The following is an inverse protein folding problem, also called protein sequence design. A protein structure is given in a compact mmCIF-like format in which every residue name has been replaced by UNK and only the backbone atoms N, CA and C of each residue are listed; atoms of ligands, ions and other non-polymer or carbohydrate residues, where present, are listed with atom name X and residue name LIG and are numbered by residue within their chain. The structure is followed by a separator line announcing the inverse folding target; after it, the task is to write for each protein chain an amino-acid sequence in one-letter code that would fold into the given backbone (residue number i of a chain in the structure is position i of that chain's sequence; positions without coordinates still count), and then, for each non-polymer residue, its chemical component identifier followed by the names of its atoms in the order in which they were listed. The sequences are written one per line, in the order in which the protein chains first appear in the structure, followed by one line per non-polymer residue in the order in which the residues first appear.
data_IF_358289263922
#
_entry.id   IF_358289263922
#
_cell.length_a   1.000
_cell.length_b   1.000
_cell.length_c   1.000
_cell.angle_alpha   90.00
_cell.angle_beta   90.00
_cell.angle_gamma   90.00
#
_symmetry.space_group_name_H-M   'P 1'
#
loop_
_entity.id
_entity.type
_entity.pdbx_description
1 polymer ?
#
# COMPACT_ATOMS: atom_id res chain seq x y z
N UNK A 1 -2.81 -23.62 11.43
CA UNK A 1 -3.01 -22.98 10.23
C UNK A 1 -1.92 -21.76 10.46
N UNK A 2 -1.99 -21.24 8.51
CA UNK A 2 -1.27 -20.22 8.56
C UNK A 2 -2.14 -18.88 8.44
N UNK A 3 -2.58 -17.96 9.82
CA UNK A 3 -3.81 -16.44 9.75
C UNK A 3 -3.37 -15.60 8.61
N UNK A 4 -4.24 -15.72 7.74
CA UNK A 4 -4.67 -14.80 7.05
C UNK A 4 -4.90 -13.13 7.86
N UNK A 5 -4.17 -12.29 7.75
CA UNK A 5 -4.31 -10.91 8.14
C UNK A 5 -4.71 -9.64 7.40
N UNK A 6 -5.86 -8.79 7.47
CA UNK A 6 -6.18 -7.51 6.72
C UNK A 6 -4.87 -6.40 7.15
N UNK A 7 -4.27 -5.58 6.55
CA UNK A 7 -3.60 -4.50 7.10
C UNK A 7 -3.58 -3.48 5.88
N UNK A 8 -3.16 -1.99 6.63
CA UNK A 8 -3.53 -0.84 6.23
C UNK A 8 -2.00 -0.55 5.82
N UNK A 9 -1.52 0.30 4.35
CA UNK A 9 -0.52 0.15 3.96
C UNK A 9 -0.42 1.88 3.48
N UNK A 10 -0.14 3.06 3.92
CA UNK A 10 -0.10 4.02 3.04
C UNK A 10 0.99 4.57 2.40
N UNK A 11 0.80 4.29 1.01
CA UNK A 11 1.96 4.50 -0.24
C UNK A 11 1.93 5.71 -1.45
N UNK A 12 3.05 6.62 -1.25
CA UNK A 12 2.84 7.40 -2.38
C UNK A 12 2.16 6.92 -3.81
N UNK A 13 1.54 8.09 -4.32
CA UNK A 13 1.37 7.98 -5.29
C UNK A 13 1.83 7.67 -6.69
N UNK A 14 2.80 6.30 -6.73
CA UNK A 14 3.67 6.11 -7.67
C UNK A 14 3.12 4.78 -7.78
N UNK A 15 1.92 4.52 -8.44
CA UNK A 15 1.18 2.82 -8.65
C UNK A 15 2.37 1.88 -9.11
N UNK A 16 3.02 2.91 -10.21
CA UNK A 16 4.56 1.48 -11.32
C UNK A 16 5.36 0.95 -10.52
N UNK A 17 5.46 1.78 -9.17
CA UNK A 17 6.72 1.57 -8.18
C UNK A 17 6.37 0.74 -7.27
N UNK A 18 5.02 0.73 -6.62
CA UNK A 18 4.43 -0.08 -5.49
C UNK A 18 3.68 -1.06 -6.36
N UNK A 19 3.35 -1.22 -7.39
CA UNK A 19 2.88 -2.55 -8.02
C UNK A 19 4.18 -3.79 -8.05
N UNK A 20 5.40 -2.98 -8.58
CA UNK A 20 6.81 -3.88 -8.63
C UNK A 20 6.84 -4.65 -7.06
N UNK A 21 6.89 -4.03 -6.58
CA UNK A 21 6.88 -4.47 -4.85
C UNK A 21 5.70 -5.74 -4.64
N UNK A 22 4.57 -5.34 -4.80
CA UNK A 22 3.60 -5.73 -4.53
C UNK A 22 3.35 -7.03 -5.13
N UNK A 23 3.85 -7.12 -6.24
CA UNK A 23 4.01 -8.77 -7.26
C UNK A 23 5.27 -9.55 -6.93
N UNK A 24 6.30 -8.92 -6.10
CA UNK A 24 7.28 -9.90 -5.27
C UNK A 24 7.01 -10.15 -4.34
N UNK A 25 5.48 -10.08 -3.55
CA UNK A 25 5.48 -10.74 -2.01
C UNK A 25 4.31 -11.90 -2.38
N UNK A 26 4.75 -12.98 -2.19
CA UNK A 26 3.80 -13.60 -2.18
C UNK A 26 2.30 -14.13 -1.19
N UNK A 27 1.35 -14.51 -2.19
CA UNK A 27 0.60 -14.55 -1.31
C UNK A 27 -0.25 -13.45 -0.22
N UNK A 28 0.26 -12.30 -1.05
CA UNK A 28 -0.76 -10.94 -0.40
C UNK A 28 -1.68 -10.76 -1.82
N UNK A 29 -2.78 -10.32 -1.30
CA UNK A 29 -3.86 -9.40 -2.26
C UNK A 29 -4.18 -7.85 -1.82
N UNK A 30 -4.41 -6.97 -2.66
CA UNK A 30 -4.93 -5.56 -2.47
C UNK A 30 -6.08 -5.99 -2.64
N UNK A 31 -6.88 -5.83 -1.66
CA UNK A 31 -8.56 -6.07 -1.72
C UNK A 31 -9.31 -4.80 -2.16
N UNK A 32 -8.84 -3.32 -1.45
CA UNK A 32 -9.29 -2.12 -2.02
C UNK A 32 -7.72 -1.23 -2.01
N UNK A 33 -8.05 -0.06 -2.29
CA UNK A 33 -7.34 0.74 -2.84
C UNK A 33 -8.19 2.43 -2.59
N UNK A 34 -7.71 2.99 -1.60
CA UNK A 34 -8.03 4.07 -0.92
C UNK A 34 -7.76 5.50 -1.45
N UNK A 35 -7.86 6.67 -2.64
CA UNK A 35 -7.05 7.57 -2.55
C UNK A 35 -7.21 8.75 -1.44
N UNK A 36 -6.27 9.02 -0.95
CA UNK A 36 -6.31 10.14 -0.13
C UNK A 36 -5.30 11.93 -0.75
N UNK A 37 -6.27 12.68 -0.53
CA UNK A 37 -6.59 13.91 -1.13
C UNK A 37 -6.18 14.79 -0.61
N UNK A 38 -4.84 16.22 -0.53
CA UNK A 38 -4.61 16.99 0.11
C UNK A 38 -5.97 18.07 0.42
N UNK A 39 -5.60 18.76 1.19
CA UNK A 39 -6.97 19.83 2.01
C UNK A 39 -6.53 21.27 1.09
N UNK A 40 -6.34 21.20 -0.39
CA UNK A 40 -6.60 22.37 -1.26
C UNK A 40 -8.28 22.19 -1.49
N UNK A 41 -8.55 23.27 -2.25
CA UNK A 41 -9.76 23.93 -2.49
C UNK A 41 -10.63 22.43 -3.63
N UNK A 42 -12.11 22.32 -3.88
CA UNK A 42 -12.44 21.23 -4.28
C UNK A 42 -11.79 21.20 -6.50
N UNK A 43 -10.99 22.39 -6.77
CA UNK A 43 -10.62 22.34 -7.76
C UNK A 43 -9.09 22.07 -8.18
N UNK A 44 -8.37 21.79 -6.85
CA UNK A 44 -7.25 21.53 -6.49
C UNK A 44 -6.57 20.62 -5.71
N UNK A 45 -8.03 19.43 -5.41
CA UNK A 45 -7.95 18.44 -4.44
C UNK A 45 -6.56 17.33 -5.33
N UNK A 46 -5.16 17.43 -4.59
CA UNK A 46 -3.99 16.48 -5.36
C UNK A 46 -3.92 15.88 -4.41
N UNK A 47 -4.02 14.33 -5.34
CA UNK A 47 -3.80 13.08 -5.09
C UNK A 47 -2.40 12.77 -4.20
N UNK A 48 -2.36 12.87 -2.88
CA UNK A 48 -1.12 13.29 -1.87
C UNK A 48 -0.42 11.64 -1.64
N UNK A 49 -1.64 10.53 -1.41
CA UNK A 49 -1.48 9.29 -0.96
C UNK A 49 -2.22 7.96 -1.56
N UNK A 50 -1.82 7.12 -1.70
CA UNK A 50 -3.16 5.65 -1.47
C UNK A 50 -3.00 5.32 -0.30
N UNK A 51 -3.84 4.77 0.15
CA UNK A 51 -4.13 3.56 1.50
C UNK A 51 -4.69 2.37 0.71
N UNK A 52 -3.64 1.44 1.13
CA UNK A 52 -3.90 0.14 0.33
C UNK A 52 -4.93 -1.21 1.44
N UNK A 53 -5.50 -1.25 1.19
CA UNK A 53 -6.04 -2.59 2.22
C UNK A 53 -5.42 -4.12 1.50
N UNK A 54 -5.09 -4.51 2.32
CA UNK A 54 -3.93 -5.62 1.87
C UNK A 54 -4.07 -7.41 2.90
N UNK A 55 -4.43 -8.19 2.34
CA UNK A 55 -4.42 -9.41 2.87
C UNK A 55 -3.49 -10.26 3.16
N UNK A 56 -3.51 -11.25 3.99
CA UNK A 56 -2.25 -11.88 3.44
C UNK A 56 -1.40 -12.41 4.87
N UNK A 57 -0.57 -13.66 4.72
CA UNK A 57 0.18 -14.13 5.92
C UNK A 57 0.35 -12.55 6.70
N UNK A 58 0.53 -12.64 8.41
CA UNK A 58 1.37 -12.05 9.04
C UNK A 58 2.91 -11.42 8.39
N UNK A 59 3.59 -12.80 8.69
CA UNK A 59 5.01 -12.27 8.00
C UNK A 59 4.74 -11.96 6.40
N UNK A 60 4.39 -12.04 5.37
CA UNK A 60 4.04 -11.43 4.48
C UNK A 60 4.14 -9.86 4.11
N UNK A 61 3.13 -9.64 4.95
CA UNK A 61 2.39 -7.89 5.48
C UNK A 61 3.38 -7.68 6.13
N UNK A 62 3.94 -7.70 7.18
CA UNK A 62 5.40 -7.41 7.64
C UNK A 62 6.71 -6.87 6.42
N UNK A 63 7.07 -8.18 5.76
CA UNK A 63 7.90 -8.21 4.85
C UNK A 63 7.81 -6.83 3.82
N UNK A 64 6.62 -7.00 3.41
CA UNK A 64 6.04 -6.01 2.42
C UNK A 64 6.09 -4.45 2.61
N UNK A 65 5.82 -4.24 4.23
CA UNK A 65 5.63 -2.99 4.68
C UNK A 65 7.62 -3.04 4.64
N UNK A 66 7.70 -3.72 5.12
CA UNK A 66 9.35 -3.35 5.09
C UNK A 66 10.04 -2.59 4.01
N UNK A 67 9.59 -3.79 2.56
CA UNK A 67 10.41 -3.54 1.83
C UNK A 67 9.88 -1.90 0.68
N UNK A 68 8.08 -1.93 0.86
CA UNK A 68 7.85 -0.73 0.63
C UNK A 68 8.41 0.70 1.46
N UNK A 69 9.40 0.59 2.63
CA UNK A 69 9.24 1.24 3.84
C UNK A 69 11.04 1.56 2.99
N UNK A 70 11.68 0.19 2.79
CA UNK A 70 13.00 1.10 2.52
C UNK A 70 13.10 1.82 1.05
N UNK A 71 12.10 1.24 0.25
CA UNK A 71 11.86 1.95 -0.84
C UNK A 71 11.81 3.19 -1.32
N UNK A 72 11.50 3.83 0.08
CA UNK A 72 10.88 5.47 0.54
C UNK A 72 9.58 5.45 -0.29
N UNK A 73 8.49 4.38 0.00
CA UNK A 73 7.64 4.09 -1.26
C UNK A 73 6.19 4.36 0.24
N UNK A 74 6.35 4.21 1.13
CA UNK A 74 5.74 4.48 2.05
C UNK A 74 5.86 5.40 2.84
N UNK A 75 4.15 6.52 2.82
CA UNK A 75 4.04 7.85 3.14
C UNK A 75 3.55 7.96 4.52
#
# INVERSE_FOLDING_TARGET
MMEFQTAYITVQPNLSKVNKYLSKTKKVAVTQVNPIFGSSSEAERELQALRLHIEGPQQQLKQLSQMLNAAGLQA
#
